data_IF_507888462198
#
_entry.id   IF_507888462198
#
_cell.length_a   1.000
_cell.length_b   1.000
_cell.length_c   1.000
_cell.angle_alpha   90.00
_cell.angle_beta   90.00
_cell.angle_gamma   90.00
#
_symmetry.space_group_name_H-M   'P 1'
#
loop_
_entity.id
_entity.type
_entity.pdbx_description
1 polymer ?
#
# COMPACT_ATOMS: atom_id res chain seq x y z
N UNK A 1 -47.82 -12.45 -70.96
CA UNK A 1 -47.45 -12.18 -72.07
C UNK A 1 -45.95 -11.77 -72.38
N UNK A 2 -45.12 -12.62 -73.32
CA UNK A 2 -44.01 -12.32 -73.97
C UNK A 2 -43.05 -12.23 -72.89
N UNK A 3 -42.65 -13.61 -73.23
CA UNK A 3 -41.18 -13.91 -73.74
C UNK A 3 -40.71 -13.13 -74.21
N UNK A 4 -38.73 -13.49 -74.08
CA UNK A 4 -37.93 -13.19 -75.31
C UNK A 4 -36.99 -14.01 -74.71
N UNK A 5 -36.19 -14.38 -75.55
CA UNK A 5 -34.75 -15.46 -74.84
C UNK A 5 -33.76 -14.60 -76.03
N UNK A 6 -32.46 -14.06 -75.85
CA UNK A 6 -31.42 -14.68 -76.41
C UNK A 6 -29.95 -14.98 -76.17
N UNK A 7 -29.81 -15.90 -76.14
CA UNK A 7 -28.59 -16.81 -76.70
C UNK A 7 -27.19 -15.92 -76.49
N UNK A 8 -25.99 -16.68 -75.75
CA UNK A 8 -24.95 -17.18 -75.75
C UNK A 8 -23.92 -16.53 -77.19
N UNK A 9 -22.69 -15.85 -76.52
CA UNK A 9 -21.75 -16.03 -77.14
C UNK A 9 -20.06 -16.29 -75.73
N UNK A 10 -19.63 -17.19 -76.51
CA UNK A 10 -18.23 -18.11 -75.79
C UNK A 10 -17.02 -16.88 -76.30
N UNK A 11 -16.51 -16.61 -76.06
CA UNK A 11 -15.04 -16.02 -75.91
C UNK A 11 -14.06 -16.58 -74.92
N UNK A 12 -13.20 -17.66 -74.88
CA UNK A 12 -12.10 -17.66 -74.14
C UNK A 12 -10.81 -17.31 -74.92
N UNK A 13 -10.49 -16.38 -73.59
CA UNK A 13 -8.99 -15.89 -73.54
C UNK A 13 -8.40 -16.17 -72.70
N UNK A 14 -7.02 -17.11 -72.75
CA UNK A 14 -6.15 -17.81 -71.41
C UNK A 14 -5.24 -16.34 -71.40
N UNK A 15 -4.68 -15.80 -70.07
CA UNK A 15 -3.39 -15.70 -69.76
C UNK A 15 -3.05 -15.28 -68.57
N UNK A 16 -2.39 -15.53 -67.35
CA UNK A 16 -1.51 -15.43 -66.78
C UNK A 16 -1.56 -15.02 -65.43
N UNK A 17 -1.05 -15.85 -64.89
CA UNK A 17 -1.48 -16.03 -63.07
C UNK A 17 -0.68 -14.78 -62.86
N UNK A 18 -1.26 -13.94 -61.87
CA UNK A 18 -0.74 -13.50 -60.76
C UNK A 18 -1.31 -13.78 -59.15
N UNK A 19 -1.16 -14.58 -58.59
CA UNK A 19 -1.14 -14.72 -57.50
C UNK A 19 -0.90 -13.85 -56.13
N UNK A 20 -2.67 -13.48 -56.00
CA UNK A 20 -2.34 -12.47 -55.11
C UNK A 20 -2.58 -13.18 -53.67
N UNK A 21 -1.11 -13.15 -53.00
CA UNK A 21 -1.46 -13.74 -51.66
C UNK A 21 -2.34 -12.58 -50.35
N UNK A 22 -3.57 -12.69 -50.20
CA UNK A 22 -4.26 -12.41 -49.33
C UNK A 22 -3.48 -12.58 -47.90
N UNK A 23 -2.88 -11.19 -47.71
CA UNK A 23 -2.29 -12.04 -46.46
C UNK A 23 -2.99 -11.34 -45.24
N UNK A 24 -3.96 -12.33 -44.78
CA UNK A 24 -4.89 -12.61 -43.88
C UNK A 24 -4.38 -11.64 -42.37
N UNK A 25 -5.22 -10.84 -41.95
CA UNK A 25 -5.06 -9.77 -41.01
C UNK A 25 -5.58 -11.05 -40.58
N UNK A 26 -4.68 -11.31 -39.35
CA UNK A 26 -5.14 -11.82 -38.11
C UNK A 26 -5.15 -10.51 -37.08
N UNK A 27 -6.42 -10.56 -36.84
CA UNK A 27 -6.97 -10.05 -35.72
C UNK A 27 -6.13 -10.69 -34.61
N UNK A 28 -5.27 -9.63 -34.16
CA UNK A 28 -4.82 -9.81 -32.91
C UNK A 28 -5.50 -9.66 -31.78
N UNK A 29 -6.51 -10.54 -31.44
CA UNK A 29 -7.08 -10.19 -30.22
C UNK A 29 -6.06 -9.88 -29.36
N UNK A 30 -6.64 -8.24 -28.67
CA UNK A 30 -5.62 -7.89 -26.79
C UNK A 30 -6.34 -8.79 -26.29
N UNK A 31 -5.25 -9.94 -26.51
CA UNK A 31 -5.55 -10.46 -25.01
C UNK A 31 -5.44 -9.47 -23.85
N UNK A 32 -5.77 -8.86 -22.93
CA UNK A 32 -5.44 -7.69 -21.87
C UNK A 32 -5.16 -8.92 -20.71
N UNK A 33 -3.79 -9.84 -21.18
CA UNK A 33 -3.21 -10.78 -20.08
C UNK A 33 -3.51 -9.40 -18.75
N UNK A 34 -4.10 -9.56 -17.79
CA UNK A 34 -3.95 -9.21 -16.80
C UNK A 34 -2.49 -9.85 -16.05
N UNK A 35 -0.93 -9.05 -16.43
CA UNK A 35 -0.16 -9.56 -16.07
C UNK A 35 0.23 -9.46 -14.40
N UNK A 36 -0.14 -10.55 -13.96
CA UNK A 36 -0.09 -10.61 -12.48
C UNK A 36 1.35 -10.01 -12.59
N UNK A 37 1.71 -9.00 -11.63
CA UNK A 37 3.06 -8.78 -11.15
C UNK A 37 3.73 -9.73 -10.17
N UNK A 38 4.57 -10.47 -11.07
CA UNK A 38 5.16 -11.43 -9.85
C UNK A 38 6.92 -11.06 -9.85
N UNK A 39 6.90 -9.92 -8.50
CA UNK A 39 8.41 -9.28 -8.12
C UNK A 39 9.54 -10.86 -8.03
N UNK A 40 10.83 -10.44 -8.28
CA UNK A 40 11.75 -11.15 -8.09
C UNK A 40 11.61 -11.62 -6.58
N UNK A 41 11.62 -10.01 -5.83
CA UNK A 41 11.91 -9.86 -4.56
C UNK A 41 11.00 -10.22 -3.94
N UNK A 42 10.63 -11.48 -2.63
CA UNK A 42 9.22 -11.63 -2.19
C UNK A 42 8.78 -10.18 -1.45
N UNK A 43 7.45 -10.37 -1.71
CA UNK A 43 6.91 -9.01 -1.30
C UNK A 43 5.98 -8.93 -0.42
N UNK A 44 5.69 -8.37 0.82
CA UNK A 44 4.51 -8.70 1.64
C UNK A 44 3.90 -7.16 1.55
N UNK A 45 2.94 -6.74 1.06
CA UNK A 45 1.72 -5.57 0.94
C UNK A 45 0.54 -5.96 2.24
N UNK A 46 0.70 -4.03 2.82
CA UNK A 46 -1.12 -4.58 3.66
C UNK A 46 -1.63 -3.10 3.49
N UNK A 47 -2.96 -3.48 3.13
CA UNK A 47 -3.85 -2.43 3.05
C UNK A 47 -4.96 -2.47 4.36
N UNK A 48 -4.86 -0.75 4.89
CA UNK A 48 -6.03 -1.01 5.15
C UNK A 48 -6.57 0.23 4.92
N UNK A 49 -8.37 0.08 5.06
CA UNK A 49 -9.75 1.10 4.42
C UNK A 49 -10.38 1.20 5.94
N UNK A 50 -10.20 2.40 5.91
CA UNK A 50 -11.72 2.51 6.85
C UNK A 50 -11.91 4.32 7.29
N UNK A 51 -12.94 4.39 6.88
CA UNK A 51 -13.54 5.61 6.59
C UNK A 51 -13.33 6.74 8.23
N UNK A 52 -13.35 6.05 8.95
CA UNK A 52 -13.46 6.64 10.53
C UNK A 52 -12.36 6.82 11.35
N UNK A 53 -11.02 6.27 9.95
CA UNK A 53 -9.71 6.43 10.87
C UNK A 53 -8.86 7.48 10.48
N UNK A 54 -7.54 8.08 10.35
CA UNK A 54 -7.14 9.20 9.86
C UNK A 54 -5.56 8.74 9.77
N UNK A 55 -5.15 8.20 8.53
CA UNK A 55 -5.34 8.17 7.41
C UNK A 55 -6.49 7.57 6.82
N UNK A 56 -7.37 7.56 6.48
CA UNK A 56 -8.83 6.59 5.76
C UNK A 56 -7.99 5.48 5.07
N UNK A 57 -7.24 5.53 4.49
CA UNK A 57 -6.80 4.58 3.53
C UNK A 57 -4.95 4.64 3.51
N UNK A 58 -4.61 3.52 4.12
CA UNK A 58 -2.79 3.63 3.63
C UNK A 58 -2.68 2.37 3.20
N UNK A 59 -1.10 2.11 2.51
CA UNK A 59 -0.86 1.04 2.08
C UNK A 59 0.80 1.08 2.58
N UNK A 60 1.42 0.00 3.17
CA UNK A 60 2.56 -0.41 3.19
C UNK A 60 3.15 -1.78 2.49
N UNK A 61 3.99 -1.15 1.47
CA UNK A 61 4.69 -2.66 0.91
C UNK A 61 6.25 -2.97 1.63
N UNK A 62 6.46 -3.96 1.80
CA UNK A 62 8.22 -4.15 2.03
C UNK A 62 8.15 -5.74 1.10
N UNK A 63 9.87 -5.50 1.00
CA UNK A 63 10.09 -5.97 0.05
C UNK A 63 11.30 -7.26 0.89
N UNK A 64 11.57 -8.26 1.27
CA UNK A 64 11.87 -8.79 1.84
C UNK A 64 13.22 -8.76 2.20
N UNK A 65 14.38 -7.74 1.38
CA UNK A 65 15.41 -7.36 1.91
C UNK A 65 15.50 -6.24 1.96
N UNK A 66 14.45 -5.51 2.68
CA UNK A 66 13.64 -4.47 3.08
C UNK A 66 13.30 -3.26 2.53
N UNK A 67 13.79 -2.56 1.36
CA UNK A 67 12.77 -1.46 0.52
C UNK A 67 11.10 -1.29 0.99
N UNK A 68 10.99 -0.40 1.16
CA UNK A 68 9.46 -0.69 1.82
C UNK A 68 8.89 0.78 1.31
N UNK A 69 7.92 1.06 0.85
CA UNK A 69 6.97 2.04 0.34
C UNK A 69 5.57 2.29 1.13
N UNK A 70 5.18 3.39 1.42
CA UNK A 70 4.03 3.73 2.60
C UNK A 70 3.54 4.57 1.27
N UNK A 71 2.18 4.32 1.54
CA UNK A 71 1.27 5.42 0.95
C UNK A 71 0.01 5.72 1.73
N UNK A 72 -0.18 6.97 2.26
CA UNK A 72 -1.89 7.31 2.76
C UNK A 72 -2.05 8.39 1.93
N UNK A 73 -4.16 8.12 2.40
CA UNK A 73 -4.71 9.22 1.84
C UNK A 73 -6.15 9.12 2.41
N UNK A 74 -6.98 10.54 2.53
CA UNK A 74 -8.11 10.66 2.96
C UNK A 74 -9.31 11.05 1.76
N UNK A 75 -9.53 10.20 0.92
CA UNK A 75 -10.38 9.85 -0.03
C UNK A 75 -11.74 10.52 0.35
N UNK A 76 -12.49 10.13 1.48
CA UNK A 76 -13.98 10.64 1.81
C UNK A 76 -13.99 12.02 2.88
N UNK A 77 -12.90 12.22 3.05
CA UNK A 77 -13.08 13.57 3.92
C UNK A 77 -13.64 14.77 3.36
N UNK A 78 -14.73 14.95 3.84
CA UNK A 78 -15.92 15.85 3.81
C UNK A 78 -14.90 17.15 3.78
N UNK A 79 -14.71 18.00 2.39
CA UNK A 79 -14.24 19.23 2.35
C UNK A 79 -14.91 20.09 2.62
N UNK A 80 -14.98 21.31 3.73
CA UNK A 80 -15.65 23.03 3.42
C UNK A 80 -15.49 23.65 2.42
N UNK A 81 -16.23 24.22 1.84
CA UNK A 81 -16.28 24.80 0.88
C UNK A 81 -15.53 26.20 1.02
N UNK A 82 -14.39 25.60 0.24
CA UNK A 82 -12.86 26.31 -0.07
C UNK A 82 -11.63 25.88 0.69
N UNK A 83 -12.01 24.54 1.13
CA UNK A 83 -10.96 23.06 1.56
C UNK A 83 -10.43 22.87 0.19
N UNK A 84 -8.89 22.39 0.15
CA UNK A 84 -8.48 21.72 -0.66
C UNK A 84 -8.15 20.49 0.46
N UNK A 85 -8.27 19.27 -1.04
CA UNK A 85 -8.16 18.25 -0.35
C UNK A 85 -6.47 17.88 -0.11
N UNK A 86 -6.08 17.01 0.62
CA UNK A 86 -5.08 16.82 1.39
C UNK A 86 -4.36 16.24 0.18
N UNK A 87 -3.03 16.23 -0.34
CA UNK A 87 -2.52 15.50 -1.53
C UNK A 87 -1.90 14.06 -0.58
N UNK A 88 -2.09 13.21 -1.32
CA UNK A 88 -1.51 11.60 -1.12
C UNK A 88 0.18 11.75 -0.87
N UNK A 89 0.16 11.37 0.32
CA UNK A 89 1.49 11.19 0.93
C UNK A 89 2.04 9.37 0.23
N UNK A 90 3.48 9.77 -0.15
CA UNK A 90 4.23 8.66 -0.09
C UNK A 90 5.53 9.02 0.17
N UNK A 91 5.84 7.65 1.08
CA UNK A 91 7.07 8.03 1.47
C UNK A 91 8.02 6.31 1.22
N UNK A 92 9.44 6.43 0.78
CA UNK A 92 9.94 5.12 0.53
C UNK A 92 10.79 5.02 1.90
N UNK A 93 10.96 4.10 2.27
CA UNK A 93 11.82 3.82 3.53
C UNK A 93 12.45 2.63 3.52
N UNK A 94 13.49 2.12 4.67
CA UNK A 94 14.14 0.90 5.04
C UNK A 94 13.75 -0.02 5.89
N UNK A 95 12.90 -0.76 5.86
CA UNK A 95 12.23 -1.55 6.98
C UNK A 95 13.78 -1.79 7.88
N UNK A 96 13.54 -1.66 8.97
CA UNK A 96 14.73 -3.28 10.20
C UNK A 96 14.55 -4.39 9.79
N UNK A 97 15.66 -4.86 9.29
CA UNK A 97 16.48 -6.37 8.48
C UNK A 97 15.69 -7.63 10.46
N UNK A 98 15.60 -6.75 11.13
CA UNK A 98 14.76 -7.73 12.16
C UNK A 98 13.00 -7.49 11.81
N UNK A 99 12.71 -6.62 11.36
CA UNK A 99 10.90 -6.30 11.34
C UNK A 99 10.32 -6.71 10.16
N UNK A 100 11.80 -6.58 9.04
CA UNK A 100 11.53 -7.22 7.40
C UNK A 100 11.40 -8.80 7.83
N UNK A 101 12.37 -9.25 8.53
CA UNK A 101 12.53 -11.03 9.09
C UNK A 101 11.42 -11.56 9.25
N UNK A 102 10.58 -10.66 10.52
CA UNK A 102 9.72 -10.90 11.44
C UNK A 102 8.35 -10.86 10.55
N UNK A 103 7.91 -9.71 9.57
CA UNK A 103 7.15 -9.91 8.53
C UNK A 103 6.60 -11.62 7.90
N UNK A 104 7.89 -11.59 7.10
CA UNK A 104 8.10 -12.97 5.92
C UNK A 104 7.69 -14.09 6.87
N UNK A 105 8.73 -14.08 8.15
CA UNK A 105 8.23 -14.82 9.01
C UNK A 105 6.92 -15.51 9.30
N UNK A 106 6.14 -14.60 9.78
CA UNK A 106 4.53 -14.60 10.16
C UNK A 106 3.60 -14.50 8.70
N UNK A 107 3.83 -14.14 7.52
CA UNK A 107 3.33 -14.80 6.60
C UNK A 107 3.56 -16.25 6.12
N UNK A 108 4.79 -16.52 6.17
CA UNK A 108 5.24 -18.18 6.07
C UNK A 108 3.90 -18.92 6.78
N UNK A 109 4.01 -18.56 8.59
CA UNK A 109 3.01 -18.94 9.22
C UNK A 109 1.57 -19.13 8.74
N UNK A 110 1.39 -18.03 8.15
CA UNK A 110 -0.17 -17.98 7.82
C UNK A 110 -0.17 -18.05 6.22
N UNK A 111 0.66 -19.24 6.02
CA UNK A 111 0.57 -19.93 4.28
C UNK A 111 0.45 -19.32 3.83
N UNK A 112 1.02 -17.96 3.60
CA UNK A 112 1.24 -16.49 2.23
C UNK A 112 0.41 -16.32 1.91
N UNK A 113 -0.94 -16.04 3.45
CA UNK A 113 -1.95 -15.63 3.21
C UNK A 113 -2.78 -16.51 2.08
N UNK A 114 -2.43 -17.78 1.91
CA UNK A 114 -3.51 -18.87 1.34
C UNK A 114 -4.54 -19.21 1.93
N UNK A 115 -5.71 -18.78 2.05
CA UNK A 115 -6.68 -19.01 2.94
C UNK A 115 -7.90 -17.92 3.44
N UNK A 116 -8.91 -18.31 3.87
CA UNK A 116 -10.39 -17.28 4.42
C UNK A 116 -9.57 -16.87 5.87
N UNK A 117 -9.04 -15.87 6.44
CA UNK A 117 -9.01 -15.61 8.03
C UNK A 117 -9.54 -14.37 8.28
N UNK A 118 -11.09 -14.22 8.04
CA UNK A 118 -11.92 -13.33 8.38
C UNK A 118 -12.52 -14.50 9.62
N UNK A 119 -12.84 -13.67 10.86
CA UNK A 119 -13.68 -14.04 12.01
C UNK A 119 -14.62 -13.77 11.51
N UNK A 120 -15.31 -15.15 11.59
CA UNK A 120 -16.83 -15.15 11.34
C UNK A 120 -17.92 -16.29 12.43
N UNK A 121 -17.48 -15.98 13.49
CA UNK A 121 -18.24 -16.66 14.96
C UNK A 121 -19.01 -16.00 15.69
N UNK A 122 -18.81 -14.28 15.63
CA UNK A 122 -19.50 -13.43 16.19
C UNK A 122 -19.25 -12.51 15.49
N UNK A 123 -20.94 -11.22 15.72
CA UNK A 123 -20.97 -9.86 15.05
C UNK A 123 -19.88 -9.43 15.95
N UNK A 124 -18.69 -8.67 15.14
CA UNK A 124 -17.79 -7.72 15.41
C UNK A 124 -17.79 -6.62 14.88
N UNK A 125 -17.68 -5.50 15.67
CA UNK A 125 -17.52 -4.10 15.06
C UNK A 125 -16.68 -4.10 14.24
N UNK A 126 -16.99 -3.02 13.39
CA UNK A 126 -16.20 -2.91 12.11
C UNK A 126 -15.02 -2.12 12.35
N UNK A 127 -13.40 -1.95 12.30
CA UNK A 127 -12.65 -1.97 12.61
C UNK A 127 -11.38 -1.55 10.95
N UNK A 128 -12.08 -1.41 9.83
CA UNK A 128 -11.77 -1.33 8.50
C UNK A 128 -11.71 -2.93 7.72
N UNK A 129 -11.58 -2.43 6.47
CA UNK A 129 -11.00 -3.32 5.79
C UNK A 129 -9.66 -3.21 5.56
N UNK A 130 -9.20 -4.82 5.79
CA UNK A 130 -7.22 -5.26 5.99
C UNK A 130 -7.65 -5.97 4.68
N UNK A 131 -6.63 -5.75 3.86
CA UNK A 131 -5.97 -6.83 3.24
C UNK A 131 -4.51 -6.88 3.35
N UNK A 132 -4.63 -8.35 3.17
CA UNK A 132 -2.84 -8.77 3.09
C UNK A 132 -2.17 -9.33 1.97
N UNK A 133 -1.38 -8.96 0.98
CA UNK A 133 -0.72 -9.44 0.04
C UNK A 133 0.24 -9.74 0.05
N UNK A 134 0.62 -11.16 -0.39
CA UNK A 134 1.99 -11.68 -0.56
C UNK A 134 2.34 -12.06 -2.34
N UNK A 135 3.09 -11.87 -2.54
CA UNK A 135 3.73 -11.72 -3.72
C UNK A 135 5.25 -12.19 -3.98
N UNK A 136 5.60 -13.52 -4.68
CA UNK A 136 7.01 -13.61 -4.88
C UNK A 136 6.62 -14.26 -6.81
N UNK A 137 7.80 -14.60 -7.52
CA UNK A 137 8.29 -15.28 -8.77
C UNK A 137 7.30 -16.73 -9.09
N UNK A 138 6.28 -16.81 -7.89
CA UNK A 138 5.97 -18.29 -7.93
C UNK A 138 4.28 -18.13 -7.73
N UNK A 139 3.93 -17.04 -6.47
CA UNK A 139 3.03 -17.55 -5.83
C UNK A 139 2.46 -15.81 -5.61
N UNK A 140 1.41 -15.94 -5.70
CA UNK A 140 0.52 -14.44 -5.55
C UNK A 140 -0.86 -14.88 -4.87
N UNK A 141 -0.82 -14.69 -3.32
CA UNK A 141 -1.82 -14.64 -2.48
C UNK A 141 -2.73 -13.31 -1.56
N UNK A 142 -3.88 -13.72 -1.35
CA UNK A 142 -4.49 -12.69 -0.73
C UNK A 142 -5.32 -12.67 0.13
N UNK A 143 -5.72 -12.33 1.41
CA UNK A 143 -6.81 -12.63 2.23
C UNK A 143 -6.87 -11.49 2.58
N UNK A 144 -8.44 -10.90 2.90
CA UNK A 144 -9.15 -9.73 3.29
C UNK A 144 -9.98 -10.48 4.52
N UNK A 145 -10.15 -9.12 5.56
CA UNK A 145 -10.77 -9.28 6.48
C UNK A 145 -11.04 -8.13 7.49
N UNK A 146 -11.47 -7.98 8.24
CA UNK A 146 -12.07 -6.91 9.35
C UNK A 146 -11.49 -7.62 10.61
N UNK A 147 -11.85 -8.92 11.32
CA UNK A 147 -10.79 -9.40 12.05
C UNK A 147 -10.30 -10.41 11.89
N UNK A 148 -9.27 -10.86 12.89
CA UNK A 148 -9.08 -12.64 12.39
C UNK A 148 -8.36 -12.95 13.76
N UNK A 149 -8.82 -14.24 13.97
CA UNK A 149 -7.98 -15.50 15.38
C UNK A 149 -6.84 -15.68 15.43
N UNK A 150 -6.50 -15.74 13.72
CA UNK A 150 -4.88 -15.87 13.33
C UNK A 150 -3.81 -15.40 14.29
N UNK A 151 -3.07 -15.63 15.01
CA UNK A 151 -2.47 -15.25 15.67
C UNK A 151 -0.95 -13.74 14.72
N UNK A 152 -0.53 -14.95 13.61
CA UNK A 152 0.05 -14.18 12.69
C UNK A 152 -0.60 -13.21 12.03
N UNK A 153 -1.48 -12.92 11.74
CA UNK A 153 -2.64 -12.19 10.88
C UNK A 153 -2.24 -10.71 12.04
N UNK A 154 -3.07 -11.21 13.35
CA UNK A 154 -3.19 -10.20 14.03
C UNK A 154 -1.83 -8.86 14.37
N UNK A 155 -0.46 -10.31 14.74
CA UNK A 155 0.93 -9.80 14.71
C UNK A 155 1.35 -9.02 13.43
N UNK A 156 1.02 -9.73 12.12
CA UNK A 156 1.35 -8.74 11.17
C UNK A 156 0.49 -7.17 10.96
N UNK A 157 -1.01 -7.10 11.42
CA UNK A 157 -1.50 -6.31 11.61
C UNK A 157 -1.41 -5.10 12.81
N UNK A 158 -0.89 -5.22 13.64
CA UNK A 158 -0.16 -4.81 14.99
C UNK A 158 0.72 -4.07 14.41
N UNK A 159 1.89 -4.84 13.72
CA UNK A 159 2.99 -4.51 13.05
C UNK A 159 3.04 -3.34 11.84
N UNK A 160 2.09 -3.52 10.55
CA UNK A 160 2.00 -2.36 10.06
C UNK A 160 1.38 -1.78 10.24
N UNK A 161 0.22 -1.25 11.11
CA UNK A 161 -0.26 -0.19 11.90
C UNK A 161 0.21 0.63 12.47
N UNK A 162 1.71 0.07 13.44
CA UNK A 162 1.84 0.68 14.25
C UNK A 162 3.62 1.21 13.46
N UNK A 163 3.55 1.30 12.22
CA UNK A 163 4.59 1.56 11.15
C UNK A 163 3.62 2.60 10.66
N UNK A 164 2.33 2.25 10.19
CA UNK A 164 1.99 3.60 10.05
C UNK A 164 2.00 4.74 10.66
N UNK A 165 1.45 4.35 11.82
CA UNK A 165 1.25 5.22 13.02
C UNK A 165 2.68 6.11 12.89
N UNK A 166 3.64 5.63 13.47
CA UNK A 166 4.72 6.18 13.34
C UNK A 166 5.35 7.34 12.10
N UNK A 167 4.99 6.52 11.09
CA UNK A 167 5.09 7.45 10.21
C UNK A 167 4.60 8.64 9.72
N UNK A 168 2.65 8.61 10.66
CA UNK A 168 1.91 9.68 10.56
C UNK A 168 2.35 10.75 11.71
N UNK A 169 2.69 10.31 12.88
CA UNK A 169 3.65 11.30 13.95
C UNK A 169 4.46 12.17 13.27
N UNK A 170 5.44 11.41 12.49
CA UNK A 170 6.82 11.58 11.67
C UNK A 170 6.41 12.99 10.75
N UNK A 171 4.91 13.04 9.87
CA UNK A 171 4.45 13.53 9.13
C UNK A 171 4.20 14.66 10.02
N UNK A 172 3.02 14.79 10.86
CA UNK A 172 2.88 15.63 11.95
C UNK A 172 3.50 16.77 12.21
N UNK A 173 4.98 15.63 13.12
CA UNK A 173 5.41 16.80 13.72
C UNK A 173 6.31 17.57 12.55
N UNK A 174 6.84 16.87 11.40
CA UNK A 174 7.15 17.87 10.63
C UNK A 174 6.44 19.01 9.87
N UNK A 175 5.03 19.26 9.91
CA UNK A 175 4.35 20.36 9.74
C UNK A 175 4.76 21.24 10.92
N UNK A 176 4.13 20.38 11.87
CA UNK A 176 4.39 21.73 13.61
C UNK A 176 5.81 22.24 13.57
N UNK A 177 6.75 21.52 13.60
CA UNK A 177 8.12 21.72 13.63
C UNK A 177 8.62 23.41 12.33
N UNK A 178 7.66 22.92 11.46
CA UNK A 178 7.65 24.41 10.46
C UNK A 178 6.77 25.64 10.49
N UNK A 179 5.42 25.02 11.03
CA UNK A 179 4.19 25.91 11.01
C UNK A 179 3.68 26.18 12.62
N UNK A 180 4.11 24.83 13.34
CA UNK A 180 3.55 25.60 15.00
C UNK A 180 4.46 24.63 15.63
N UNK A 181 5.15 25.19 16.18
CA UNK A 181 6.53 25.03 17.38
C UNK A 181 5.83 25.29 18.60
N UNK A 182 4.55 25.44 19.11
CA UNK A 182 4.12 25.24 20.39
C UNK A 182 3.38 23.69 20.06
N UNK A 183 2.82 23.62 19.21
CA UNK A 183 2.06 22.46 19.23
C UNK A 183 2.85 21.12 19.22
N UNK A 184 4.54 21.00 19.01
CA UNK A 184 5.53 19.95 19.33
C UNK A 184 5.30 19.18 20.59
N UNK A 185 5.12 20.16 21.72
CA UNK A 185 4.72 19.24 22.78
C UNK A 185 3.51 18.47 22.95
N UNK A 186 2.80 18.71 22.45
CA UNK A 186 1.49 17.99 22.58
C UNK A 186 1.64 16.60 21.77
N UNK A 187 2.14 16.79 20.50
CA UNK A 187 2.13 16.09 19.50
C UNK A 187 3.14 14.57 19.54
N UNK A 188 4.50 15.13 20.42
CA UNK A 188 5.49 14.13 20.82
C UNK A 188 5.10 13.55 22.35
N UNK A 189 4.04 14.38 23.00
CA UNK A 189 3.63 13.75 24.45
C UNK A 189 2.58 12.19 23.96
N UNK A 190 1.82 12.76 22.42
CA UNK A 190 1.06 11.83 22.17
C UNK A 190 1.56 10.27 21.77
N UNK A 191 2.82 10.65 20.86
CA UNK A 191 3.89 9.80 20.36
C UNK A 191 4.57 8.76 21.21
N UNK A 192 5.00 9.74 22.55
CA UNK A 192 5.37 8.89 23.23
C UNK A 192 4.16 7.62 24.47
N UNK A 193 2.88 8.15 24.61
CA UNK A 193 2.25 7.30 25.21
C UNK A 193 2.01 5.90 24.53
N UNK A 194 2.00 6.62 22.88
CA UNK A 194 1.28 5.45 21.62
C UNK A 194 3.08 4.62 21.70
N UNK A 195 4.04 5.32 22.42
CA UNK A 195 5.09 4.17 22.35
C UNK A 195 5.25 2.99 23.08
N UNK A 196 5.04 3.61 24.44
CA UNK A 196 4.63 3.25 25.92
C UNK A 196 3.40 1.86 25.30
N UNK A 197 2.42 2.17 25.06
CA UNK A 197 1.42 1.05 24.84
C UNK A 197 1.83 -0.18 23.55
N UNK A 198 2.96 0.29 23.21
CA UNK A 198 3.25 -0.81 21.76
C UNK A 198 2.63 -0.58 20.40
N UNK A 199 1.78 0.78 20.62
CA UNK A 199 1.32 1.18 18.94
C UNK A 199 2.15 1.27 18.49
N UNK A 200 3.25 1.60 18.29
CA UNK A 200 4.27 2.53 17.42
C UNK A 200 5.67 1.08 16.72
N UNK A 201 5.74 1.25 15.56
CA UNK A 201 6.90 0.29 14.88
C UNK A 201 7.74 0.58 13.86
N UNK A 202 9.02 0.36 14.39
CA UNK A 202 10.25 1.26 13.18
C UNK A 202 9.85 2.79 13.52
N UNK A 203 10.14 3.29 14.34
CA UNK A 203 10.32 4.16 14.89
C UNK A 203 11.63 5.15 14.31
N UNK A 204 12.55 4.59 14.11
CA UNK A 204 13.79 5.17 13.48
C UNK A 204 13.31 5.51 11.83
N UNK A 205 12.28 5.42 11.37
CA UNK A 205 11.96 5.68 10.14
C UNK A 205 12.11 7.58 10.39
N UNK A 206 11.43 8.09 11.68
CA UNK A 206 11.51 9.18 12.14
C UNK A 206 12.11 9.80 12.47
N UNK A 207 13.75 9.05 12.74
CA UNK A 207 14.22 9.86 13.44
C UNK A 207 14.90 11.26 13.11
N UNK A 208 15.19 11.34 12.21
CA UNK A 208 15.73 12.56 11.42
C UNK A 208 15.21 14.19 11.75
N UNK A 209 13.26 13.70 11.60
CA UNK A 209 12.72 14.58 12.30
C UNK A 209 12.49 15.07 13.50
N UNK A 210 12.79 14.10 14.90
CA UNK A 210 13.28 13.90 15.94
C UNK A 210 13.96 14.35 16.30
N UNK A 211 15.39 14.08 15.61
CA UNK A 211 16.66 15.02 15.73
C UNK A 211 16.71 16.54 15.42
N UNK A 212 15.96 16.74 14.49
CA UNK A 212 15.59 18.60 14.03
C UNK A 212 15.28 18.90 15.45
N UNK A 213 14.09 18.82 15.59
CA UNK A 213 13.28 19.06 16.50
C UNK A 213 14.22 19.36 17.86
N UNK A 214 15.08 18.23 18.68
CA UNK A 214 15.77 17.77 19.44
C UNK A 214 16.77 18.96 19.46
N UNK A 215 17.39 19.13 18.86
CA UNK A 215 18.20 20.23 18.56
C UNK A 215 18.29 21.64 17.92
N UNK A 216 16.67 21.89 17.83
CA UNK A 216 16.25 23.21 17.48
C UNK A 216 16.10 24.14 19.11
N UNK A 217 16.97 25.21 19.34
CA UNK A 217 16.96 25.99 20.29
C UNK A 217 15.53 26.60 20.55
N UNK A 218 15.14 26.94 19.43
CA UNK A 218 13.46 27.63 19.32
C UNK A 218 12.43 27.07 19.70
N UNK A 219 12.12 25.67 19.64
CA UNK A 219 11.80 24.74 20.14
C UNK A 219 11.69 24.89 21.69
N UNK A 220 10.75 24.35 22.73
CA UNK A 220 10.42 24.54 23.74
C UNK A 220 11.19 23.15 24.70
N UNK A 221 11.85 23.52 25.19
CA UNK A 221 12.61 22.63 26.20
C UNK A 221 12.11 21.14 26.26
N UNK A 222 10.83 21.11 26.75
CA UNK A 222 9.86 20.10 27.09
C UNK A 222 9.71 19.15 25.96
N UNK A 223 9.41 19.70 25.03
CA UNK A 223 9.18 19.13 23.52
C UNK A 223 10.59 18.00 23.29
N UNK A 224 11.83 19.25 23.32
CA UNK A 224 13.42 18.48 22.44
C UNK A 224 13.82 17.70 23.49
N UNK A 225 13.02 17.67 25.06
CA UNK A 225 13.50 16.08 25.90
C UNK A 225 12.66 14.91 25.52
N UNK A 226 11.11 15.08 24.98
CA UNK A 226 10.58 13.96 24.50
C UNK A 226 11.24 13.60 23.60
N UNK A 227 11.31 14.60 22.41
CA UNK A 227 12.07 14.28 21.17
C UNK A 227 13.39 13.11 21.47
N UNK A 228 14.10 13.61 22.11
CA UNK A 228 15.37 12.95 22.89
C UNK A 228 14.86 11.52 23.52
N UNK A 229 13.82 11.53 23.97
CA UNK A 229 13.50 9.98 24.56
C UNK A 229 12.81 9.50 23.84
N UNK A 230 12.20 10.03 22.58
CA UNK A 230 11.85 8.85 21.21
C UNK A 230 13.15 8.29 20.85
N UNK A 231 13.73 9.15 20.96
CA UNK A 231 14.82 8.84 19.61
C UNK A 231 15.55 7.55 20.50
N UNK A 232 15.87 7.90 21.70
CA UNK A 232 16.81 6.92 22.48
C UNK A 232 15.79 4.99 22.12
N UNK A 233 14.60 5.41 22.01
CA UNK A 233 13.83 4.05 21.70
C UNK A 233 13.84 3.80 20.36
N UNK A 234 14.37 4.48 19.25
CA UNK A 234 14.51 4.35 17.82
C UNK A 234 15.61 3.19 17.81
N UNK A 235 16.55 3.58 18.71
CA UNK A 235 17.97 2.70 18.51
C UNK A 235 17.81 1.59 18.93
N UNK A 236 17.13 1.09 20.04
CA UNK A 236 17.39 -0.16 20.12
C UNK A 236 16.27 -1.26 19.58
#
# INVERSE_FOLDING_TARGET
MKKLCVTVLFMALAAAGLSLRTAGLRTAGLQTADQQFHPRVPTVTFDLVWEQATPQEFTVRTQADGPSTYLSRNPLKQLQPGEEKDPDYTLDFTMSAKDAARIFKLAQQAKYFNGDFEYRAHRIANTGKKTLTYADETRHFQTIYNHSENKAIQELTSLFQGISSSIEFGRKLQFKHKYDKLGLEAELKAMEEAAENHNLAEIQIVSATLKDIAEDSSVLNIARQRARRLLAKAGK
#
